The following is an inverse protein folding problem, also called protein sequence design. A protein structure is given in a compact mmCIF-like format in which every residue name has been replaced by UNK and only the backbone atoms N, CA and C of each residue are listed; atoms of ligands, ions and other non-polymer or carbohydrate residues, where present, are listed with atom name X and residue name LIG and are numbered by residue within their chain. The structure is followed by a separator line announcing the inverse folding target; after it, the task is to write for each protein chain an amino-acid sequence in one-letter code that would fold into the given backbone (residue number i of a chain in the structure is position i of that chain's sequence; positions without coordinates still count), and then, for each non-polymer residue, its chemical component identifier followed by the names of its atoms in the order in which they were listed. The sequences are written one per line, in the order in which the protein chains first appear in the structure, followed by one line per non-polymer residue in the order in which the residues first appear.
data_IF_201515772857
#
_entry.id   IF_201515772857
#
_cell.length_a   1.000
_cell.length_b   1.000
_cell.length_c   1.000
_cell.angle_alpha   90.00
_cell.angle_beta   90.00
_cell.angle_gamma   90.00
#
_symmetry.space_group_name_H-M   'P 1'
#
loop_
_entity.id
_entity.type
_entity.pdbx_description
1 polymer ?
#
# COMPACT_ATOMS: atom_id res chain seq x y z
N UNK A 1 6.36 -26.58 28.40
CA UNK A 1 7.44 -27.07 27.21
C UNK A 1 6.99 -26.97 26.00
N UNK A 2 6.42 -27.18 25.58
CA UNK A 2 5.01 -27.37 24.04
C UNK A 2 4.67 -26.18 23.53
N UNK A 3 4.07 -25.43 24.77
CA UNK A 3 2.83 -24.18 24.21
C UNK A 3 4.41 -23.39 24.18
N UNK A 4 6.08 -22.94 24.68
CA UNK A 4 6.85 -22.40 24.45
C UNK A 4 7.38 -22.11 22.91
N UNK A 5 7.10 -23.63 22.65
CA UNK A 5 7.92 -24.30 21.32
C UNK A 5 6.66 -23.69 19.71
N UNK A 6 5.35 -24.14 20.38
CA UNK A 6 4.67 -23.92 19.72
C UNK A 6 4.67 -22.17 19.17
N UNK A 7 4.89 -21.52 20.58
CA UNK A 7 5.03 -19.81 20.30
C UNK A 7 5.71 -19.41 19.56
N UNK A 8 7.00 -20.06 19.88
CA UNK A 8 8.59 -19.66 19.17
C UNK A 8 7.90 -19.91 17.76
N UNK A 9 7.41 -21.13 17.13
CA UNK A 9 7.38 -21.66 15.34
C UNK A 9 6.29 -20.17 14.81
N UNK A 10 5.24 -19.76 15.32
CA UNK A 10 4.10 -18.92 15.42
C UNK A 10 4.75 -17.39 15.49
N UNK A 11 5.76 -17.35 15.91
CA UNK A 11 6.61 -15.96 15.93
C UNK A 11 7.58 -16.02 14.98
N UNK A 12 8.19 -17.04 14.61
CA UNK A 12 8.84 -17.04 14.00
C UNK A 12 7.88 -17.29 12.08
N UNK A 13 6.99 -17.72 12.25
CA UNK A 13 6.51 -17.65 11.28
C UNK A 13 5.77 -16.15 10.70
N UNK A 14 5.15 -15.43 11.83
CA UNK A 14 4.85 -14.01 12.13
C UNK A 14 6.11 -13.15 11.48
N UNK A 15 7.04 -13.21 12.17
CA UNK A 15 8.47 -12.35 11.83
C UNK A 15 8.82 -12.52 10.35
N UNK A 16 8.84 -13.32 9.92
CA UNK A 16 9.29 -13.59 8.50
C UNK A 16 8.14 -12.74 7.78
N UNK A 17 6.51 -12.82 7.85
CA UNK A 17 6.16 -12.29 7.34
C UNK A 17 6.06 -10.40 7.50
N UNK A 18 6.20 -10.38 8.54
CA UNK A 18 7.64 -8.99 8.81
C UNK A 18 8.59 -8.72 8.19
N UNK A 19 9.26 -9.39 8.44
CA UNK A 19 10.31 -9.23 7.73
C UNK A 19 10.87 -8.95 6.31
N UNK A 20 9.49 -9.88 5.49
CA UNK A 20 9.67 -9.74 4.29
C UNK A 20 9.03 -8.38 3.76
N UNK A 21 7.88 -7.74 4.74
CA UNK A 21 7.32 -6.73 4.27
C UNK A 21 7.86 -5.54 4.74
N UNK A 22 8.84 -5.61 5.95
CA UNK A 22 10.16 -4.50 5.84
C UNK A 22 11.36 -4.46 5.38
N UNK A 23 11.36 -5.65 4.40
CA UNK A 23 12.30 -5.46 3.16
C UNK A 23 11.73 -4.87 1.77
N UNK A 24 10.17 -5.48 2.17
CA UNK A 24 9.85 -4.89 0.51
C UNK A 24 9.99 -3.14 0.67
N UNK A 25 9.52 -2.39 1.78
CA UNK A 25 9.33 -1.19 2.41
C UNK A 25 10.68 -0.35 2.21
N UNK A 26 11.49 -0.71 3.12
CA UNK A 26 13.20 -0.05 2.81
C UNK A 26 13.96 -0.66 1.27
N UNK A 27 13.34 -1.44 0.31
CA UNK A 27 13.80 -0.59 -1.04
C UNK A 27 13.22 0.52 -1.64
N UNK A 28 11.83 0.42 -1.47
CA UNK A 28 11.01 1.71 -2.04
C UNK A 28 11.90 3.25 -0.84
N UNK A 29 11.66 2.89 0.23
CA UNK A 29 12.48 3.81 0.76
C UNK A 29 14.00 4.57 -0.14
N UNK A 30 14.50 3.19 0.23
CA UNK A 30 16.05 3.71 0.11
C UNK A 30 15.69 4.27 -1.82
N UNK A 31 15.26 4.24 -2.91
CA UNK A 31 15.29 4.73 -3.95
C UNK A 31 14.72 5.74 -4.45
N UNK A 32 13.36 6.37 -3.75
CA UNK A 32 12.44 7.39 -3.48
C UNK A 32 12.69 8.13 -1.96
N UNK A 33 13.26 8.18 -1.34
CA UNK A 33 13.25 9.24 -0.11
C UNK A 33 11.89 9.87 0.30
N UNK A 34 10.85 8.89 0.12
CA UNK A 34 9.74 9.77 0.28
C UNK A 34 8.84 8.28 0.90
N UNK A 35 8.43 8.98 1.60
CA UNK A 35 7.13 7.96 2.57
C UNK A 35 6.14 7.93 1.86
N UNK A 36 5.70 7.05 1.14
CA UNK A 36 4.57 6.45 0.09
C UNK A 36 3.41 5.73 1.19
N UNK A 37 2.18 6.28 1.99
CA UNK A 37 1.57 5.91 2.56
C UNK A 37 0.36 5.30 1.83
N UNK A 38 0.38 5.36 0.90
CA UNK A 38 -0.61 4.88 0.31
C UNK A 38 -0.42 3.06 -0.75
N UNK A 39 0.77 2.40 -0.50
CA UNK A 39 0.80 1.00 -0.19
C UNK A 39 0.33 0.06 0.19
N UNK A 40 0.39 0.46 1.77
CA UNK A 40 -1.23 -0.57 2.35
C UNK A 40 -2.36 -0.41 1.71
N UNK A 41 -2.74 0.44 1.15
CA UNK A 41 -4.44 0.46 0.31
C UNK A 41 -3.53 -0.13 -0.72
N UNK A 42 -2.52 -0.16 -1.97
CA UNK A 42 -2.69 -0.64 -3.23
C UNK A 42 -2.38 -2.26 -2.98
N UNK A 43 -1.97 -3.01 -1.65
CA UNK A 43 -1.49 -4.26 -1.11
C UNK A 43 -2.83 -4.23 -1.00
N UNK A 44 -3.95 -3.68 -0.42
CA UNK A 44 -5.30 -4.37 -0.01
C UNK A 44 -6.59 -4.68 -1.32
N UNK A 45 -6.04 -3.77 -2.05
CA UNK A 45 -6.79 -3.65 -3.69
C UNK A 45 -6.16 -4.94 -4.48
N UNK A 46 -4.82 -5.15 -4.34
CA UNK A 46 -4.21 -6.28 -4.94
C UNK A 46 -5.11 -7.65 -4.10
N UNK A 47 -5.14 -7.52 -2.64
CA UNK A 47 -5.63 -9.14 -2.00
C UNK A 47 -6.83 -9.05 -2.57
N UNK A 48 -7.64 -7.93 -2.91
CA UNK A 48 -9.07 -7.86 -3.05
C UNK A 48 -9.37 -8.68 -4.54
N UNK A 49 -8.31 -7.61 -5.10
CA UNK A 49 -8.35 -8.80 -7.29
C UNK A 49 -8.10 -10.42 -6.85
N UNK A 50 -7.00 -10.60 -6.14
CA UNK A 50 -6.82 -12.24 -5.78
C UNK A 50 -8.17 -12.53 -5.32
N UNK A 51 -8.64 -12.30 -4.38
CA UNK A 51 -9.86 -12.83 -3.42
C UNK A 51 -10.91 -12.59 -4.42
N UNK A 52 -11.15 -11.77 -5.70
CA UNK A 52 -12.80 -11.59 -6.51
C UNK A 52 -11.64 -13.11 -7.69
N UNK A 53 -10.57 -12.92 -8.46
CA UNK A 53 -10.30 -14.25 -8.87
C UNK A 53 -10.09 -15.61 -8.39
N UNK A 54 -9.93 -15.92 -7.12
CA UNK A 54 -10.42 -16.88 -6.23
C UNK A 54 -11.66 -17.62 -6.47
N UNK A 55 -13.09 -16.34 -6.04
CA UNK A 55 -14.15 -16.37 -5.20
C UNK A 55 -15.13 -16.76 -6.41
N UNK A 56 -14.63 -15.47 -7.19
CA UNK A 56 -15.74 -15.26 -8.40
C UNK A 56 -15.56 -15.99 -9.82
N UNK A 57 -14.04 -16.33 -9.95
CA UNK A 57 -13.65 -17.03 -10.93
C UNK A 57 -13.35 -18.70 -10.79
N UNK A 58 -13.21 -18.61 -9.79
CA UNK A 58 -12.63 -19.92 -9.49
C UNK A 58 -11.62 -20.39 -9.51
N UNK A 59 -10.53 -19.36 -10.62
CA UNK A 59 -8.78 -19.52 -10.49
C UNK A 59 -8.54 -20.52 -9.14
N UNK A 60 -7.12 -21.44 -9.71
CA UNK A 60 -6.58 -21.42 -8.74
C UNK A 60 -5.44 -20.41 -8.05
N UNK A 61 -5.49 -21.10 -6.67
CA UNK A 61 -4.52 -19.74 -6.00
C UNK A 61 -3.79 -19.27 -6.40
N UNK A 62 -2.91 -20.17 -7.13
CA UNK A 62 -1.78 -20.34 -7.61
C UNK A 62 -1.16 -19.21 -8.65
N UNK A 63 -2.95 -18.82 -9.57
CA UNK A 63 -3.15 -18.57 -10.60
C UNK A 63 -3.56 -16.76 -10.33
N UNK A 64 -4.26 -17.05 -9.08
CA UNK A 64 -5.06 -15.50 -8.58
C UNK A 64 -3.47 -14.95 -8.51
N UNK A 65 -2.31 -15.64 -7.74
CA UNK A 65 -1.38 -14.82 -7.16
C UNK A 65 -0.40 -13.68 -8.09
N UNK A 66 -0.06 -14.12 -9.38
CA UNK A 66 0.39 -13.54 -10.07
C UNK A 66 -0.66 -12.30 -11.08
N UNK A 67 -2.23 -13.34 -11.16
CA UNK A 67 -2.96 -12.09 -10.96
C UNK A 67 -3.36 -10.89 -10.61
N UNK A 68 -2.92 -11.46 -8.98
CA UNK A 68 -3.40 -9.96 -8.01
C UNK A 68 -2.09 -8.91 -7.68
N UNK A 69 -0.55 -9.38 -8.54
CA UNK A 69 0.27 -8.89 -8.47
C UNK A 69 0.25 -7.69 -9.66
N UNK A 70 -0.04 -8.29 -10.77
CA UNK A 70 -0.48 -7.40 -12.12
C UNK A 70 -1.23 -6.61 -11.91
N UNK A 71 -2.80 -6.79 -11.15
CA UNK A 71 -3.79 -6.33 -10.67
C UNK A 71 -3.18 -5.16 -9.99
N UNK A 72 -2.60 -5.20 -8.90
CA UNK A 72 -2.05 -4.50 -8.12
C UNK A 72 -0.76 -3.54 -8.77
N UNK A 73 -0.16 -3.92 -9.39
CA UNK A 73 0.90 -3.48 -10.08
C UNK A 73 0.35 -2.22 -11.40
N UNK A 74 -0.90 -2.50 -11.73
CA UNK A 74 -1.66 -1.46 -12.42
C UNK A 74 -2.03 -0.81 -11.94
N UNK A 75 -3.22 -1.13 -10.52
CA UNK A 75 -3.73 -0.14 -10.21
C UNK A 75 -2.45 0.82 -9.21
N UNK A 76 -1.07 0.64 -9.32
CA UNK A 76 -0.19 1.74 -9.09
C UNK A 76 0.46 2.47 -10.01
N UNK A 77 0.60 1.50 -11.24
CA UNK A 77 0.65 2.39 -12.04
C UNK A 77 -0.58 3.51 -12.43
N UNK A 78 -1.80 3.21 -12.49
CA UNK A 78 -3.12 4.27 -12.88
C UNK A 78 -2.76 5.17 -11.24
N UNK A 79 -2.81 4.90 -10.18
CA UNK A 79 -2.62 6.05 -9.13
C UNK A 79 -1.57 6.91 -9.35
N UNK A 80 0.03 6.20 -10.16
CA UNK A 80 0.51 7.01 -10.15
C UNK A 80 0.16 7.94 -11.25
N UNK A 81 -0.39 7.97 -12.27
CA UNK A 81 -0.97 8.43 -13.40
C UNK A 81 -1.88 9.72 -13.30
N UNK A 82 -2.93 9.60 -12.34
CA UNK A 82 -4.29 9.81 -12.13
C UNK A 82 -4.16 10.65 -10.88
N UNK A 83 -3.38 10.26 -9.72
CA UNK A 83 -3.37 10.85 -8.55
C UNK A 83 -1.78 11.18 -8.20
N UNK A 84 -0.47 10.77 -8.25
CA UNK A 84 0.99 10.90 -8.03
C UNK A 84 1.28 12.28 -9.28
N UNK A 85 1.29 11.95 -10.23
CA UNK A 85 1.49 12.75 -11.56
C UNK A 85 0.77 13.90 -11.44
N UNK A 86 -0.09 14.41 -11.38
CA UNK A 86 -0.38 15.73 -11.39
C UNK A 86 -0.09 16.28 -9.96
N UNK A 87 -0.79 15.65 -8.90
CA UNK A 87 0.17 16.28 -7.74
C UNK A 87 1.60 16.73 -7.52
N UNK A 88 2.46 16.46 -8.36
CA UNK A 88 3.81 16.62 -8.20
C UNK A 88 4.28 17.94 -8.87
N UNK A 89 2.69 18.44 -9.81
CA UNK A 89 3.59 19.48 -11.03
C UNK A 89 2.54 20.44 -9.93
N UNK A 90 2.46 20.52 -8.58
CA UNK A 90 1.03 21.64 -8.42
C UNK A 90 2.75 22.23 -7.18
N UNK A 91 2.44 23.79 -7.25
CA UNK A 91 2.34 24.95 -6.19
C UNK A 91 1.82 24.84 -4.87
N UNK A 92 2.06 25.24 -4.20
CA UNK A 92 1.79 24.93 -2.49
C UNK A 92 -0.22 25.66 -2.09
N UNK A 93 -0.22 26.09 -2.91
CA UNK A 93 -1.74 26.36 -3.57
C UNK A 93 -2.33 25.09 -3.60
N UNK A 94 -1.80 24.31 -4.41
CA UNK A 94 -2.76 23.36 -4.50
C UNK A 94 -2.81 22.04 -3.35
N UNK A 95 -1.87 22.12 -2.38
CA UNK A 95 -2.47 21.25 -0.88
C UNK A 95 -3.73 21.59 -0.85
N UNK A 96 -4.03 22.52 -0.46
CA UNK A 96 -5.47 23.09 0.33
C UNK A 96 -6.89 22.29 -0.95
N UNK A 97 -6.49 22.56 -2.07
CA UNK A 97 -6.83 21.63 -3.34
C UNK A 97 -7.67 20.70 -2.64
N UNK A 98 -5.91 19.85 -2.91
CA UNK A 98 -6.17 17.91 -2.63
C UNK A 98 -7.00 17.59 -1.16
N UNK A 99 -6.72 18.76 -0.04
CA UNK A 99 -7.24 18.00 1.47
C UNK A 99 -8.69 18.58 1.23
N UNK A 100 -9.06 19.74 0.62
CA UNK A 100 -10.65 19.97 0.50
C UNK A 100 -11.26 18.64 -0.26
N UNK A 101 -10.32 18.15 -1.55
CA UNK A 101 -10.91 17.03 -2.33
C UNK A 101 -10.97 15.84 -1.51
N UNK A 102 -9.97 16.00 -0.36
CA UNK A 102 -9.82 14.39 0.07
C UNK A 102 -10.60 14.45 1.45
N UNK A 103 -11.13 15.70 1.47
CA UNK A 103 -12.50 15.93 2.92
C UNK A 103 -13.47 15.10 2.32
N UNK A 104 -13.71 15.78 0.92
CA UNK A 104 -14.81 16.11 0.49
C UNK A 104 -15.28 14.41 -0.33
N UNK A 105 -14.17 13.72 -0.32
CA UNK A 105 -14.54 12.40 -0.87
C UNK A 105 -14.44 11.68 0.50
N UNK A 106 -14.04 11.80 1.53
CA UNK A 106 -13.86 10.98 2.77
C UNK A 106 -15.44 10.82 3.27
N UNK A 107 -15.88 12.29 3.12
CA UNK A 107 -17.37 12.14 3.96
C UNK A 107 -18.13 11.53 3.13
N UNK A 108 -18.13 11.38 1.74
CA UNK A 108 -18.96 10.76 1.03
C UNK A 108 -19.03 9.16 0.80
N UNK A 109 -17.54 8.62 1.59
CA UNK A 109 -18.16 7.55 1.48
C UNK A 109 -18.28 6.65 3.01
N UNK A 110 -17.60 7.62 4.15
CA UNK A 110 -18.83 7.05 5.63
C UNK A 110 -19.81 6.71 5.58
N UNK A 111 -20.49 5.71 6.31
CA UNK A 111 -21.61 6.03 6.42
C UNK A 111 -21.89 6.53 7.98
N UNK A 112 -22.12 7.37 8.21
CA UNK A 112 -22.50 8.65 8.55
C UNK A 112 -23.46 8.88 8.34
N UNK A 113 -24.40 9.66 9.12
CA UNK A 113 -25.80 10.31 8.44
C UNK A 113 -25.93 10.97 7.41
N UNK A 114 -26.97 11.03 6.90
CA UNK A 114 -27.22 12.46 5.73
C UNK A 114 -26.52 13.81 5.90
N UNK A 115 -27.27 14.02 7.06
CA UNK A 115 -26.55 15.70 7.43
C UNK A 115 -25.04 15.89 7.75
N UNK A 116 -24.12 14.56 8.14
CA UNK A 116 -23.03 14.72 8.92
C UNK A 116 -22.13 14.74 7.11
N UNK A 117 -22.20 14.03 6.45
CA UNK A 117 -21.95 13.57 4.66
C UNK A 117 -22.14 15.05 4.22
N UNK A 118 -23.17 15.51 4.21
CA UNK A 118 -23.14 16.75 3.40
C UNK A 118 -22.55 18.12 3.99
N UNK A 119 -22.87 17.97 5.57
CA UNK A 119 -21.69 19.08 6.35
C UNK A 119 -20.20 18.87 5.80
N UNK A 120 -19.72 17.80 6.01
CA UNK A 120 -18.36 17.58 5.50
C UNK A 120 -18.07 17.49 4.40
N UNK A 121 -18.49 17.01 3.36
CA UNK A 121 -18.38 17.46 1.86
C UNK A 121 -18.24 18.70 1.36
N UNK A 122 -19.24 19.69 2.07
CA UNK A 122 -19.53 20.52 2.11
C UNK A 122 -18.41 21.76 2.49
N UNK A 123 -17.97 21.38 3.84
CA UNK A 123 -16.61 21.53 4.08
C UNK A 123 -15.06 21.48 2.94
N UNK A 124 -15.26 19.89 2.66
CA UNK A 124 -14.70 19.46 1.52
C UNK A 124 -14.46 20.52 0.53
N UNK A 125 -15.33 20.67 0.17
CA UNK A 125 -15.88 21.34 -1.48
C UNK A 125 -15.06 23.09 -1.32
N UNK A 126 -15.77 23.53 -0.16
CA UNK A 126 -15.62 24.70 0.11
C UNK A 126 -13.66 24.84 0.62
N UNK A 127 -13.38 24.56 1.16
CA UNK A 127 -11.71 24.09 1.16
C UNK A 127 -11.21 23.84 -0.21
N UNK A 128 -11.48 23.14 -1.10
CA UNK A 128 -11.14 22.85 -2.49
C UNK A 128 -11.52 23.86 -3.09
N UNK A 129 -12.48 24.96 -2.91
CA UNK A 129 -12.97 26.02 -3.82
C UNK A 129 -12.22 27.24 -3.97
N UNK A 130 -11.40 27.17 -2.78
CA UNK A 130 -10.39 28.39 -2.06
C UNK A 130 -9.49 27.97 -2.36
N UNK A 131 -8.95 26.39 -2.35
CA UNK A 131 -7.51 26.46 -3.07
C UNK A 131 -7.70 26.65 -4.73
N UNK A 132 -8.79 26.57 -5.52
CA UNK A 132 -8.90 26.60 -6.48
C UNK A 132 -8.35 28.32 -7.01
N UNK A 133 -9.67 29.23 -5.99
CA UNK A 133 -9.61 30.70 -6.11
C UNK A 133 -7.66 31.36 -5.85
N UNK A 134 -7.26 30.77 -4.55
CA UNK A 134 -5.93 31.32 -4.59
C UNK A 134 -4.91 30.76 -5.59
N UNK A 135 -4.85 29.23 -6.40
CA UNK A 135 -3.84 28.73 -7.18
C UNK A 135 -4.61 30.01 -8.56
N UNK A 136 -5.57 30.58 -8.67
CA UNK A 136 -5.84 31.68 -9.64
C UNK A 136 -5.59 32.79 -9.70
N UNK A 137 -5.18 33.20 -8.27
CA UNK A 137 -5.04 34.93 -7.84
C UNK A 137 -4.05 34.77 -7.48
N UNK A 138 -2.89 33.99 -6.98
CA UNK A 138 -1.80 34.11 -6.80
C UNK A 138 -1.18 32.69 -6.99
N UNK A 139 0.12 32.35 -7.45
CA UNK A 139 1.54 33.29 -7.33
C UNK A 139 2.78 32.71 -8.52
N UNK A 140 2.24 33.43 -9.84
CA UNK A 140 3.32 33.29 -10.90
C UNK A 140 4.95 33.17 -10.37
N UNK A 141 5.50 34.22 -9.24
CA UNK A 141 6.62 34.41 -9.18
C UNK A 141 7.27 34.06 -7.98
N UNK A 142 6.84 33.09 -7.08
CA UNK A 142 7.29 32.71 -6.00
C UNK A 142 7.65 30.85 -6.26
N UNK A 143 8.55 30.42 -7.59
CA UNK A 143 8.41 29.59 -8.02
C UNK A 143 10.18 28.68 -7.76
N UNK A 144 10.10 29.12 -6.06
CA UNK A 144 11.56 28.28 -5.81
C UNK A 144 11.76 28.29 -4.28
N UNK A 145 10.92 27.42 -3.70
CA UNK A 145 10.61 27.11 -2.52
C UNK A 145 10.98 25.83 -2.39
N UNK A 146 12.10 25.15 -2.03
CA UNK A 146 12.51 23.92 -2.17
C UNK A 146 10.61 23.19 -1.24
N UNK A 147 10.30 22.27 -2.29
CA UNK A 147 8.81 21.16 -2.11
C UNK A 147 9.43 20.80 -0.83
N UNK A 148 8.64 21.34 0.19
CA UNK A 148 9.01 20.47 1.46
C UNK A 148 8.67 18.81 1.31
N UNK A 149 9.45 18.40 1.70
CA UNK A 149 9.67 16.49 1.41
C UNK A 149 8.79 16.38 2.00
N UNK A 150 7.48 16.83 2.85
CA UNK A 150 5.99 16.46 3.24
C UNK A 150 4.45 16.36 2.39
N UNK A 151 5.00 17.32 1.19
CA UNK A 151 3.96 17.26 0.62
C UNK A 151 3.69 16.18 -0.52
N UNK A 152 4.28 15.04 -0.66
CA UNK A 152 4.60 13.98 -1.83
C UNK A 152 3.69 12.79 -0.22
N UNK A 153 4.34 13.37 0.79
CA UNK A 153 3.60 12.40 1.94
C UNK A 153 2.19 12.55 2.40
N UNK A 154 1.18 13.44 2.27
CA UNK A 154 0.20 13.90 2.98
C UNK A 154 -0.77 13.54 1.09
N UNK A 155 -0.13 13.95 0.11
CA UNK A 155 -0.68 13.36 -0.84
C UNK A 155 -0.86 11.72 -0.87
N UNK A 156 -0.14 11.15 -0.63
CA UNK A 156 -0.18 9.81 -0.24
C UNK A 156 -0.97 8.97 0.53
N UNK A 157 -0.72 10.09 1.52
CA UNK A 157 -2.31 9.81 3.15
C UNK A 157 -3.24 9.87 2.25
N UNK A 158 -3.96 10.89 1.01
CA UNK A 158 -4.95 11.11 0.77
C UNK A 158 -5.35 9.76 0.23
N UNK A 159 -4.67 9.73 -1.21
CA UNK A 159 -4.69 8.72 -2.19
C UNK A 159 -5.04 7.52 -1.05
N UNK A 160 -4.34 6.86 -0.23
CA UNK A 160 -4.35 5.93 0.77
C UNK A 160 -6.11 5.72 1.38
N UNK A 161 -6.32 6.98 1.41
CA UNK A 161 -7.74 6.76 2.32
C UNK A 161 -8.56 6.88 1.33
N UNK A 162 -8.52 7.40 -0.16
CA UNK A 162 -9.62 7.06 -0.66
C UNK A 162 -9.68 5.55 -1.29
N UNK A 163 -8.69 5.20 -1.53
CA UNK A 163 -8.86 3.77 -1.77
C UNK A 163 -9.32 2.46 -0.68
N UNK A 164 -8.38 2.88 0.32
CA UNK A 164 -9.35 2.38 2.10
C UNK A 164 -10.58 2.81 1.96
N UNK A 165 -11.25 4.23 1.76
CA UNK A 165 -12.51 4.21 1.52
C UNK A 165 -13.39 3.30 0.03
N UNK A 166 -12.93 3.52 -0.89
CA UNK A 166 -13.61 3.35 -1.87
C UNK A 166 -13.69 1.04 -2.08
N UNK A 167 -12.40 0.66 -1.08
CA UNK A 167 -12.88 -0.72 -0.34
C UNK A 167 -14.12 -0.67 0.38
N UNK A 168 -13.89 -0.42 1.41
CA UNK A 168 -14.90 -0.15 2.25
C UNK A 168 -16.47 0.03 1.75
N UNK A 169 -16.74 0.81 0.50
CA UNK A 169 -17.62 1.29 0.26
C UNK A 169 -18.05 -0.11 -0.72
N UNK A 170 -16.98 -1.02 -1.35
CA UNK A 170 -17.25 -1.83 -1.58
C UNK A 170 -17.23 -3.20 -1.56
N UNK A 171 -16.73 -3.82 -0.50
CA UNK A 171 -16.58 -5.03 -0.51
C UNK A 171 -16.37 -5.11 1.16
N UNK A 172 -17.08 -3.62 2.08
CA UNK A 172 -17.96 -3.93 3.35
C UNK A 172 -16.43 -3.35 4.06
N UNK A 173 -16.51 -3.21 5.41
CA UNK A 173 -15.46 -3.09 6.47
C UNK A 173 -14.99 -4.27 7.42
N UNK A 174 -15.02 -5.43 7.06
CA UNK A 174 -15.11 -6.47 7.22
C UNK A 174 -13.91 -7.06 7.03
N UNK A 175 -12.85 -7.46 7.39
CA UNK A 175 -11.49 -8.55 7.10
C UNK A 175 -12.37 -10.22 6.06
N UNK A 176 -12.04 -9.40 4.68
CA UNK A 176 -12.31 -11.15 4.03
C UNK A 176 -11.20 -12.00 3.92
N UNK A 177 -11.69 -13.10 4.31
CA UNK A 177 -11.01 -13.64 3.97
C UNK A 177 -10.84 -14.54 3.04
N UNK A 178 -9.75 -15.45 2.26
CA UNK A 178 -10.10 -16.29 1.38
C UNK A 178 -11.08 -17.37 1.59
N UNK A 179 -11.85 -18.21 0.91
CA UNK A 179 -12.54 -19.58 1.50
C UNK A 179 -11.57 -20.38 1.74
N UNK A 180 -11.88 -21.44 2.54
CA UNK A 180 -11.34 -21.97 3.19
C UNK A 180 -10.21 -23.46 2.51
N UNK A 181 -10.84 -23.57 1.47
CA UNK A 181 -10.72 -24.94 0.44
C UNK A 181 -9.93 -24.15 -0.97
N UNK A 182 -9.28 -22.75 -0.30
CA UNK A 182 -8.26 -22.06 -1.44
C UNK A 182 -6.68 -22.72 -1.23
N UNK A 183 -6.39 -23.30 0.05
CA UNK A 183 -5.45 -23.23 0.25
C UNK A 183 -5.48 -24.80 1.03
N UNK A 184 -4.76 -25.53 0.86
CA UNK A 184 -4.44 -26.80 2.05
C UNK A 184 -4.20 -26.75 3.43
N UNK A 185 -5.22 -26.24 4.11
CA UNK A 185 -5.04 -25.83 5.42
C UNK A 185 -4.70 -27.39 6.47
N UNK A 186 -3.66 -28.49 6.23
CA UNK A 186 -3.10 -29.85 6.56
C UNK A 186 -2.06 -29.05 7.87
N UNK A 187 -2.28 -29.19 8.58
CA UNK A 187 -1.72 -29.23 9.58
C UNK A 187 -0.61 -30.38 10.08
N UNK A 188 0.66 -30.26 9.71
CA UNK A 188 1.38 -31.69 10.35
C UNK A 188 1.51 -31.36 11.42
N UNK A 189 1.31 -32.37 12.13
CA UNK A 189 1.50 -32.46 14.19
C UNK A 189 3.31 -33.43 13.57
N UNK A 190 4.42 -32.40 14.36
CA UNK A 190 5.10 -32.87 14.71
C UNK A 190 5.18 -33.22 16.03
N UNK A 191 4.58 -34.95 16.48
CA UNK A 191 4.63 -35.60 17.79
C UNK A 191 3.62 -35.13 18.00
N UNK A 192 3.63 -35.20 19.47
CA UNK A 192 2.32 -35.09 20.53
C UNK A 192 1.52 -33.65 20.68
N UNK A 193 2.26 -32.66 20.61
CA UNK A 193 2.21 -31.00 20.49
C UNK A 193 2.53 -30.16 20.07
N UNK A 194 3.01 -30.26 18.82
CA UNK A 194 3.51 -28.88 17.85
C UNK A 194 2.96 -29.35 16.36
N UNK A 195 2.03 -28.19 15.95
CA UNK A 195 1.13 -28.53 14.92
C UNK A 195 2.02 -27.04 13.75
N UNK A 196 2.50 -27.50 13.09
CA UNK A 196 3.08 -26.81 12.13
C UNK A 196 2.10 -26.67 10.37
N UNK A 197 1.68 -25.39 10.44
CA UNK A 197 0.86 -25.03 8.97
C UNK A 197 1.63 -25.46 8.15
N UNK A 198 0.50 -26.02 6.91
CA UNK A 198 1.94 -25.98 5.13
C UNK A 198 1.59 -24.84 5.10
N UNK A 199 0.86 -23.39 5.01
CA UNK A 199 0.77 -22.40 5.05
C UNK A 199 2.21 -21.40 5.55
N UNK A 200 2.31 -21.85 6.78
CA UNK A 200 3.58 -20.95 7.36
C UNK A 200 4.64 -21.62 7.58
N UNK A 201 4.56 -22.60 6.88
CA UNK A 201 5.79 -23.55 5.82
C UNK A 201 6.13 -22.75 5.12
N UNK A 202 4.84 -22.73 3.91
CA UNK A 202 5.00 -21.82 2.12
C UNK A 202 5.33 -20.40 2.67
N UNK A 203 4.98 -19.74 3.47
CA UNK A 203 5.07 -18.38 3.60
C UNK A 203 6.86 -17.70 3.58
N UNK A 204 7.28 -19.07 4.91
CA UNK A 204 8.60 -19.01 5.46
C UNK A 204 9.52 -19.58 4.14
N UNK A 205 8.91 -20.14 3.37
CA UNK A 205 10.41 -20.53 2.02
C UNK A 205 10.05 -19.31 0.96
N UNK A 206 8.60 -18.54 0.78
CA UNK A 206 8.70 -17.74 -0.50
C UNK A 206 9.18 -16.39 0.41
N UNK A 207 9.87 -16.40 1.74
CA UNK A 207 10.18 -15.25 2.09
C UNK A 207 11.69 -15.69 2.03
N UNK A 208 12.18 -16.47 2.53
CA UNK A 208 12.97 -16.59 2.27
C UNK A 208 13.74 -16.59 0.56
N UNK A 209 13.12 -17.35 -0.37
CA UNK A 209 12.98 -17.48 -1.83
C UNK A 209 13.15 -15.83 -2.58
N UNK A 210 12.28 -14.99 -1.73
CA UNK A 210 12.26 -12.98 -2.25
C UNK A 210 13.33 -12.78 -1.84
N UNK A 211 13.78 -13.27 -0.58
CA UNK A 211 15.03 -12.30 0.14
C UNK A 211 16.28 -12.56 -0.80
N UNK A 212 16.37 -14.40 -0.91
CA UNK A 212 17.71 -14.64 -1.87
C UNK A 212 17.28 -13.99 -3.21
N UNK A 213 16.10 -14.13 -4.05
CA UNK A 213 16.43 -13.51 -5.41
C UNK A 213 16.17 -11.61 -5.00
N UNK A 214 15.52 -11.09 -4.48
CA UNK A 214 16.26 -9.29 -4.31
C UNK A 214 17.60 -9.33 -3.69
N UNK A 215 18.20 -9.93 -2.69
CA UNK A 215 19.44 -9.96 -2.77
C UNK A 215 20.43 -9.99 -4.13
N UNK A 216 20.20 -10.95 -4.73
CA UNK A 216 20.64 -11.16 -6.07
C UNK A 216 20.07 -10.07 -7.02
N UNK A 217 19.29 -9.78 -6.96
CA UNK A 217 18.49 -8.68 -8.06
C UNK A 217 19.63 -7.14 -7.42
N UNK A 218 19.76 -6.84 -6.04
CA UNK A 218 20.40 -5.90 -6.17
C UNK A 218 22.17 -6.18 -6.15
N UNK A 219 22.25 -7.10 -6.05
CA UNK A 219 23.67 -7.20 -6.08
C UNK A 219 24.38 -7.67 -7.86
N UNK A 220 23.55 -8.41 -8.26
CA UNK A 220 23.91 -8.73 -9.66
C UNK A 220 23.49 -8.30 -10.95
N UNK A 221 21.97 -6.94 -10.99
CA UNK A 221 21.84 -6.54 -11.54
C UNK A 221 21.82 -5.28 -12.08
N UNK A 222 22.14 -4.67 -13.24
CA UNK A 222 22.33 -2.75 -13.30
C UNK A 222 21.56 -1.99 -12.58
N UNK A 223 20.32 -2.40 -11.88
CA UNK A 223 19.45 -1.55 -11.58
C UNK A 223 19.75 -1.48 -9.72
N UNK A 224 20.15 -2.71 -9.43
CA UNK A 224 20.89 -2.77 -8.30
C UNK A 224 22.01 -2.21 -8.09
N UNK A 225 23.09 -1.77 -9.51
CA UNK A 225 24.14 -0.84 -9.25
C UNK A 225 24.09 0.32 -9.15
N UNK A 226 22.07 0.70 -10.09
CA UNK A 226 22.21 2.49 -9.75
C UNK A 226 21.49 2.49 -8.35
N UNK A 227 20.80 1.55 -7.90
CA UNK A 227 20.18 1.89 -6.27
C UNK A 227 21.61 2.45 -5.54
N UNK A 228 22.40 1.26 -5.84
CA UNK A 228 23.16 1.64 -4.98
C UNK A 228 24.15 3.24 -5.08
N UNK A 229 24.74 3.41 -5.96
CA UNK A 229 24.81 4.49 -6.52
C UNK A 229 24.31 6.02 -6.09
N UNK A 230 22.77 5.74 -6.07
CA UNK A 230 22.12 6.69 -5.85
C UNK A 230 22.00 6.88 -4.38
N UNK A 231 21.99 5.98 -3.57
CA UNK A 231 22.29 5.89 -1.66
C UNK A 231 23.21 6.53 -1.06
N UNK A 232 24.42 6.52 -1.96
CA UNK A 232 25.83 6.99 -1.50
C UNK A 232 25.60 8.50 -1.76
N UNK A 233 24.93 9.39 -3.02
CA UNK A 233 24.57 9.97 -3.41
C UNK A 233 24.42 10.91 -2.29
N UNK A 234 23.36 10.55 -1.92
CA UNK A 234 22.77 10.06 -0.60
C UNK A 234 23.47 11.20 0.81
N UNK A 235 24.33 10.44 0.96
CA UNK A 235 25.71 10.86 2.37
C UNK A 235 26.22 12.13 2.26
N UNK A 236 26.22 13.04 0.92
CA UNK A 236 27.04 13.68 0.90
C UNK A 236 26.69 15.33 0.67
N UNK A 237 25.48 15.38 0.30
CA UNK A 237 24.47 16.43 -0.48
C UNK A 237 23.89 16.86 1.04
#
# INVERSE_FOLDING_TARGET
MSQLLQQLINGLSSGAVYALFALGFTLVFSVLDLLNLAHGAVYMWGAFIGWILVSRLGLPFLVALPGAMIGAGLLAVLLDRLAFKPLRALTPGSGLLWVGFLLALFALVIGWSLPVRLAVAGIGVAIMLAGLAMDERGIGPIREREVPHLAPMISSIGASIILVSLAQGRFGTQQTRFPPDTFPLTRFQLGTNISVSLLQLTILVCAIVLMVLLRLLIARTNIGRAIRAIAWSQRTA
#
